data_IF_301791553479
#
_entry.id   IF_301791553479
#
_cell.length_a   1.000
_cell.length_b   1.000
_cell.length_c   1.000
_cell.angle_alpha   90.00
_cell.angle_beta   90.00
_cell.angle_gamma   90.00
#
_symmetry.space_group_name_H-M   'P 1'
#
loop_
_entity.id
_entity.type
_entity.pdbx_description
1 polymer ?
#
# COMPACT_ATOMS: atom_id res chain seq x y z
N UNK A 1 -5.38 -26.94 7.03
CA UNK A 1 -5.04 -25.47 7.21
C UNK A 1 -5.17 -24.88 6.17
N UNK A 2 -5.97 -23.71 6.53
CA UNK A 2 -6.19 -22.38 5.31
C UNK A 2 -4.81 -21.42 5.15
N UNK A 3 -4.68 -21.80 3.26
CA UNK A 3 -3.78 -20.47 2.91
C UNK A 3 -3.44 -19.51 3.48
N UNK A 4 -4.10 -18.64 4.60
CA UNK A 4 -3.10 -17.76 5.54
C UNK A 4 -2.65 -18.70 6.49
N UNK A 5 -2.93 -19.32 7.26
CA UNK A 5 -2.20 -20.30 8.25
C UNK A 5 -1.21 -21.12 8.30
N UNK A 6 -1.17 -21.50 6.56
CA UNK A 6 0.16 -21.95 6.33
C UNK A 6 1.09 -20.69 5.99
N UNK A 7 0.66 -19.64 5.39
CA UNK A 7 1.47 -18.19 5.53
C UNK A 7 2.42 -17.84 6.41
N UNK A 8 1.26 -18.13 7.52
CA UNK A 8 1.43 -17.56 8.36
C UNK A 8 2.91 -18.47 9.69
N UNK A 9 2.73 -19.63 9.72
CA UNK A 9 3.49 -20.60 9.98
C UNK A 9 4.78 -20.79 9.15
N UNK A 10 5.07 -19.91 8.26
CA UNK A 10 6.32 -20.18 7.48
C UNK A 10 6.75 -18.77 8.14
N UNK A 11 5.92 -17.57 7.78
CA UNK A 11 6.53 -16.58 8.52
C UNK A 11 7.02 -16.28 9.94
N UNK A 12 6.24 -17.43 10.82
CA UNK A 12 6.80 -18.07 12.29
C UNK A 12 8.20 -19.19 12.17
N UNK A 13 8.74 -20.26 10.77
CA UNK A 13 9.71 -20.31 10.78
C UNK A 13 10.78 -19.30 10.22
N UNK A 14 10.30 -18.27 9.54
CA UNK A 14 11.54 -17.47 9.24
C UNK A 14 11.89 -16.44 10.45
N UNK A 15 10.82 -16.01 11.18
CA UNK A 15 11.14 -15.52 12.40
C UNK A 15 12.02 -16.36 13.71
N UNK A 16 12.22 -17.49 13.56
CA UNK A 16 12.74 -18.17 14.45
C UNK A 16 14.56 -18.41 13.59
N UNK A 17 14.46 -18.57 12.13
CA UNK A 17 15.86 -18.55 12.01
C UNK A 17 16.64 -16.79 11.98
N UNK A 18 15.68 -15.93 11.93
CA UNK A 18 16.11 -14.89 11.83
C UNK A 18 16.39 -14.44 13.13
N UNK A 19 15.65 -14.75 14.44
CA UNK A 19 16.12 -14.68 15.67
C UNK A 19 17.67 -15.83 15.64
N UNK A 20 17.45 -16.85 15.63
CA UNK A 20 18.93 -17.31 15.54
C UNK A 20 20.06 -16.96 14.54
N UNK A 21 19.85 -16.27 13.67
CA UNK A 21 20.91 -15.62 12.99
C UNK A 21 21.29 -14.56 13.35
N UNK A 22 20.70 -13.88 14.25
CA UNK A 22 20.92 -12.62 15.44
C UNK A 22 21.54 -12.83 16.21
N UNK A 23 21.54 -14.07 16.68
CA UNK A 23 22.13 -15.18 18.12
C UNK A 23 23.51 -14.76 17.21
N UNK A 24 23.89 -15.64 16.63
CA UNK A 24 25.14 -16.29 16.13
C UNK A 24 26.02 -15.58 15.23
N UNK A 25 25.56 -13.99 14.82
CA UNK A 25 26.06 -12.97 14.77
C UNK A 25 26.14 -12.74 12.87
N UNK A 26 24.64 -12.63 12.67
CA UNK A 26 24.41 -11.83 11.44
C UNK A 26 24.61 -12.98 10.22
N UNK A 27 25.53 -13.96 9.98
CA UNK A 27 25.92 -14.56 8.96
C UNK A 27 25.24 -15.11 7.36
N UNK A 28 24.17 -14.96 7.53
CA UNK A 28 23.17 -14.98 6.47
C UNK A 28 22.44 -14.17 6.09
N UNK A 29 22.31 -12.46 7.18
CA UNK A 29 21.76 -12.13 7.01
C UNK A 29 20.94 -11.46 7.23
N UNK A 30 19.94 -12.97 7.84
CA UNK A 30 18.38 -12.96 8.09
C UNK A 30 17.85 -12.37 9.53
N UNK A 31 19.04 -12.39 10.48
CA UNK A 31 19.12 -11.28 11.78
C UNK A 31 19.11 -9.96 11.33
N UNK A 32 19.48 -8.96 10.54
CA UNK A 32 19.25 -8.31 10.73
C UNK A 32 17.75 -7.71 9.84
N UNK A 33 17.25 -8.65 9.06
CA UNK A 33 15.98 -8.33 8.43
C UNK A 33 14.64 -8.87 9.54
N UNK A 34 15.37 -9.81 10.27
CA UNK A 34 14.35 -9.82 11.80
C UNK A 34 14.62 -8.46 12.81
N UNK A 35 15.77 -7.88 12.71
CA UNK A 35 15.91 -6.64 13.45
C UNK A 35 15.00 -5.57 12.84
N UNK A 36 14.93 -5.52 11.94
CA UNK A 36 14.56 -4.28 11.35
C UNK A 36 12.71 -4.31 10.90
N UNK A 37 12.40 -5.52 10.76
CA UNK A 37 10.97 -6.08 11.17
C UNK A 37 10.05 -5.71 12.68
N UNK A 38 10.85 -5.56 13.68
CA UNK A 38 10.82 -5.21 15.15
C UNK A 38 10.78 -3.58 15.13
N UNK A 39 12.07 -2.91 14.47
CA UNK A 39 11.86 -1.62 14.15
C UNK A 39 11.35 -0.75 13.32
N UNK A 40 10.31 -1.52 12.80
CA UNK A 40 9.26 -1.12 11.48
C UNK A 40 8.56 -0.46 12.57
N UNK A 41 8.09 -1.12 13.58
CA UNK A 41 6.88 -0.70 14.88
C UNK A 41 6.82 0.73 15.04
N UNK A 42 8.18 1.62 15.01
CA UNK A 42 8.14 2.70 15.51
C UNK A 42 7.71 3.69 14.31
N UNK A 43 8.21 3.01 13.20
CA UNK A 43 7.53 4.01 12.08
C UNK A 43 6.20 3.70 11.54
N UNK A 44 5.68 2.46 11.65
CA UNK A 44 4.45 2.13 11.69
C UNK A 44 3.24 2.94 12.93
N UNK A 45 4.19 3.09 14.12
CA UNK A 45 3.07 3.71 15.14
C UNK A 45 2.90 5.84 14.64
N UNK A 46 4.07 5.84 14.10
CA UNK A 46 3.89 7.57 13.42
C UNK A 46 3.24 7.35 12.23
N UNK A 47 3.03 6.17 11.76
CA UNK A 47 2.14 6.64 10.22
C UNK A 47 0.84 5.96 10.67
N UNK A 48 0.31 5.11 11.61
CA UNK A 48 -0.88 4.66 11.36
C UNK A 48 -1.76 5.18 12.78
N UNK A 49 -1.54 4.98 14.16
CA UNK A 49 -1.91 5.36 15.55
C UNK A 49 -2.74 6.80 15.78
N UNK A 50 -2.33 8.05 15.12
CA UNK A 50 -2.72 9.13 14.95
C UNK A 50 -4.22 8.63 14.23
N UNK A 51 -4.42 7.91 13.07
CA UNK A 51 -5.41 7.59 12.27
C UNK A 51 -6.46 6.55 13.25
N UNK A 52 -5.84 5.81 13.64
CA UNK A 52 -6.46 4.81 14.24
C UNK A 52 -7.72 5.07 15.71
N UNK A 53 -6.58 6.27 15.99
CA UNK A 53 -7.38 6.87 17.14
C UNK A 53 -8.41 7.66 16.85
N UNK A 54 -8.22 8.51 15.60
CA UNK A 54 -9.12 9.37 15.66
C UNK A 54 -10.06 8.51 14.47
N UNK A 55 -10.11 7.50 13.93
CA UNK A 55 -10.94 6.75 12.79
C UNK A 55 -12.56 6.90 13.72
N UNK A 56 -13.04 6.76 14.50
CA UNK A 56 -14.40 6.78 14.94
C UNK A 56 -14.82 8.69 14.26
N UNK A 57 -13.91 9.82 15.16
CA UNK A 57 -14.22 10.83 14.80
C UNK A 57 -14.28 10.99 13.05
N UNK A 58 -13.79 10.73 12.57
CA UNK A 58 -13.53 10.89 10.83
C UNK A 58 -14.08 10.35 10.12
N UNK A 59 -14.49 8.79 10.20
CA UNK A 59 -15.78 8.09 10.35
C UNK A 59 -17.30 8.97 9.89
N UNK A 60 -17.84 9.62 11.10
CA UNK A 60 -18.67 10.83 11.86
C UNK A 60 -18.91 11.88 10.57
N UNK A 61 -17.54 12.34 10.60
CA UNK A 61 -17.17 13.76 9.75
C UNK A 61 -17.79 12.85 7.60
N UNK A 62 -17.21 12.13 7.48
CA UNK A 62 -16.57 11.76 6.24
C UNK A 62 -18.24 10.86 6.14
N UNK A 63 -18.92 10.74 6.57
CA UNK A 63 -19.99 9.98 6.43
C UNK A 63 -21.43 10.89 6.17
N UNK A 64 -21.35 11.91 6.97
CA UNK A 64 -21.95 13.03 6.33
C UNK A 64 -21.64 13.75 5.62
N UNK A 65 -20.17 13.82 5.23
CA UNK A 65 -19.54 15.04 3.97
C UNK A 65 -19.52 14.36 2.59
N UNK A 66 -19.52 13.19 2.77
CA UNK A 66 -19.32 11.95 1.29
C UNK A 66 -19.71 11.01 1.33
N UNK A 67 -20.79 10.67 2.18
CA UNK A 67 -21.44 9.53 2.43
C UNK A 67 -22.70 9.56 1.27
N UNK A 68 -23.21 10.80 1.08
CA UNK A 68 -24.00 10.79 -0.16
C UNK A 68 -24.15 10.47 -1.17
N UNK A 69 -22.71 10.91 -2.01
CA UNK A 69 -22.08 10.62 -2.86
C UNK A 69 -21.86 9.45 -3.16
N UNK A 70 -21.26 8.50 -2.45
CA UNK A 70 -21.46 7.40 -2.41
C UNK A 70 -22.43 6.45 -2.63
N UNK A 71 -23.33 6.53 -2.11
CA UNK A 71 -24.70 5.70 -2.08
C UNK A 71 -25.47 6.71 -3.11
N UNK A 72 -25.18 7.36 -3.30
CA UNK A 72 -25.97 8.03 -4.96
C UNK A 72 -25.42 6.66 -5.85
N UNK A 73 -24.08 6.88 -6.11
CA UNK A 73 -23.18 5.76 -7.31
C UNK A 73 -23.87 4.44 -6.65
N UNK A 74 -24.37 4.16 -5.65
CA UNK A 74 -24.84 2.62 -5.19
C UNK A 74 -23.65 2.05 -4.31
N UNK A 75 -22.69 2.32 -4.01
CA UNK A 75 -21.48 1.87 -3.31
C UNK A 75 -21.67 2.61 -1.87
N UNK A 76 -21.39 1.52 -1.07
CA UNK A 76 -20.71 1.99 0.37
C UNK A 76 -19.73 2.97 0.80
N UNK A 77 -19.79 3.88 1.19
CA UNK A 77 -19.21 5.36 1.97
C UNK A 77 -17.89 4.63 2.83
N UNK A 78 -17.37 3.41 3.17
CA UNK A 78 -16.02 2.91 3.58
C UNK A 78 -15.21 2.88 2.51
N UNK A 79 -15.45 2.48 0.91
CA UNK A 79 -15.05 2.99 -0.04
C UNK A 79 -13.85 4.15 -0.06
N UNK A 80 -14.58 5.53 0.70
CA UNK A 80 -13.70 6.42 0.46
C UNK A 80 -12.68 5.84 1.33
N UNK A 81 -12.73 5.36 2.96
CA UNK A 81 -11.13 5.31 3.48
C UNK A 81 -9.83 4.52 2.77
N UNK A 82 -10.03 3.24 2.10
CA UNK A 82 -9.54 2.97 1.13
C UNK A 82 -9.02 3.72 -0.39
N UNK A 83 -9.23 4.89 -0.42
CA UNK A 83 -9.27 5.53 -1.65
C UNK A 83 -8.57 6.85 -1.16
N UNK A 84 -8.46 7.05 0.28
CA UNK A 84 -7.44 8.59 1.03
C UNK A 84 -6.91 8.20 1.47
N UNK A 85 -6.48 7.10 2.55
CA UNK A 85 -5.80 6.22 3.18
C UNK A 85 -4.88 5.03 2.76
N UNK A 86 -3.29 4.54 2.76
CA UNK A 86 -3.09 3.74 2.90
C UNK A 86 -3.64 2.99 4.12
N UNK A 87 -3.83 1.37 3.18
CA UNK A 87 -4.37 0.40 4.25
C UNK A 87 -2.98 0.36 6.04
N UNK A 88 -1.94 0.07 5.75
CA UNK A 88 -1.28 0.77 6.98
C UNK A 88 -1.00 1.90 7.73
N UNK A 89 -1.53 2.96 6.79
CA UNK A 89 -2.06 4.48 7.38
C UNK A 89 -3.04 4.59 7.78
N UNK A 90 -3.80 3.69 8.36
CA UNK A 90 -5.01 3.62 9.40
C UNK A 90 -6.43 3.47 8.64
N UNK A 91 -5.91 3.24 7.00
CA UNK A 91 -7.30 3.23 5.98
C UNK A 91 -8.17 1.63 6.70
N UNK A 92 -7.62 0.77 7.32
CA UNK A 92 -8.23 -0.50 7.32
C UNK A 92 -9.02 0.10 8.53
N UNK A 93 -8.23 0.68 9.76
CA UNK A 93 -9.68 1.13 11.12
C UNK A 93 -10.55 2.02 10.20
N UNK A 94 -9.85 2.96 9.72
CA UNK A 94 -11.47 4.09 9.42
C UNK A 94 -12.45 3.03 8.34
N UNK A 95 -11.83 2.27 7.73
CA UNK A 95 -12.69 1.59 6.63
C UNK A 95 -13.75 0.88 7.70
N UNK A 96 -13.73 -0.09 8.31
CA UNK A 96 -14.13 -0.72 9.61
C UNK A 96 -14.82 0.13 10.70
N UNK A 97 -14.82 1.88 10.83
CA UNK A 97 -15.67 2.07 11.42
C UNK A 97 -16.63 3.46 10.58
N UNK A 98 -16.18 3.09 9.39
CA UNK A 98 -17.43 3.75 8.49
C UNK A 98 -18.56 3.13 7.87
N UNK A 99 -18.30 1.56 8.26
CA UNK A 99 -19.77 0.28 7.75
C UNK A 99 -19.50 -0.94 8.44
N UNK A 100 -20.60 -1.38 9.24
CA UNK A 100 -21.09 -2.58 9.57
C UNK A 100 -20.91 -4.08 8.53
N UNK A 101 -20.57 -3.41 7.26
CA UNK A 101 -20.05 -5.00 6.69
C UNK A 101 -18.88 -5.08 6.62
N UNK A 102 -18.38 -6.14 6.94
CA UNK A 102 -17.04 -6.58 7.41
C UNK A 102 -16.49 -6.95 5.82
N UNK A 103 -17.34 -7.28 4.62
CA UNK A 103 -16.86 -7.54 3.51
C UNK A 103 -16.37 -6.18 2.99
N UNK A 104 -17.20 -4.94 2.70
CA UNK A 104 -16.50 -3.88 2.35
C UNK A 104 -15.43 -3.47 3.04
N UNK A 105 -15.57 -3.62 4.63
CA UNK A 105 -14.75 -2.56 4.99
C UNK A 105 -12.92 -3.36 4.60
N UNK A 106 -13.07 -4.74 4.44
CA UNK A 106 -12.01 -5.73 4.11
C UNK A 106 -11.90 -5.01 2.58
N UNK A 107 -12.59 -5.35 1.65
CA UNK A 107 -12.59 -4.43 0.52
C UNK A 107 -11.80 -3.13 0.05
N UNK A 108 -12.16 -2.41 1.20
CA UNK A 108 -11.94 -0.77 1.25
C UNK A 108 -10.50 -0.79 1.71
N UNK A 109 -10.79 -1.06 3.17
CA UNK A 109 -9.38 -0.90 4.22
C UNK A 109 -8.23 -1.65 3.41
N UNK A 110 -7.93 -2.73 3.82
CA UNK A 110 -6.82 -4.08 3.17
C UNK A 110 -7.19 -3.66 1.35
N UNK A 111 -7.61 -4.15 0.56
CA UNK A 111 -7.08 -4.40 -0.53
C UNK A 111 -7.30 -3.33 -1.85
N UNK A 112 -8.19 -2.57 -1.36
CA UNK A 112 -8.19 -1.02 -2.27
C UNK A 112 -6.99 0.25 -1.42
N UNK A 113 -7.06 0.35 -0.11
CA UNK A 113 -5.90 0.82 0.63
C UNK A 113 -4.64 0.43 0.12
N UNK A 114 -4.19 -1.04 0.00
CA UNK A 114 -2.99 -1.57 -0.44
C UNK A 114 -2.65 -1.00 -1.48
N UNK A 115 -3.72 -0.23 -2.58
CA UNK A 115 -3.36 -0.02 -3.82
C UNK A 115 -3.40 1.20 -4.37
N UNK A 116 -4.96 2.09 -3.97
CA UNK A 116 -5.11 3.44 -4.12
C UNK A 116 -4.88 4.43 -3.39
N UNK A 117 -5.01 4.00 -1.71
CA UNK A 117 -4.55 4.89 -0.66
C UNK A 117 -3.36 4.69 -0.53
N UNK A 118 -2.59 3.99 -1.16
CA UNK A 118 -1.09 3.64 -0.54
C UNK A 118 -0.41 4.54 -2.06
N UNK A 119 -1.20 4.72 -3.38
CA UNK A 119 -0.76 5.74 -4.29
C UNK A 119 -0.94 6.69 -3.74
N UNK A 120 -1.31 7.36 -3.76
CA UNK A 120 -1.98 8.85 -3.33
C UNK A 120 -1.63 9.43 -2.03
N UNK A 121 -1.19 8.34 -0.28
CA UNK A 121 -0.66 9.29 -0.05
C UNK A 121 0.76 9.24 0.36
N UNK A 122 1.27 8.16 -0.57
CA UNK A 122 2.59 7.52 -0.10
C UNK A 122 3.38 7.33 -1.57
N UNK A 123 2.92 6.63 -2.58
CA UNK A 123 3.67 6.65 -3.21
C UNK A 123 4.35 7.52 -4.38
N UNK A 124 3.22 8.45 -4.73
CA UNK A 124 2.96 9.62 -5.75
C UNK A 124 4.27 11.00 -4.53
N UNK A 125 4.04 10.75 -3.68
CA UNK A 125 4.62 12.43 -2.96
C UNK A 125 5.97 11.50 -2.66
N UNK A 126 6.40 10.32 -2.23
CA UNK A 126 7.77 9.80 -1.99
C UNK A 126 8.36 9.72 -3.46
N UNK A 127 7.84 9.33 -4.00
CA UNK A 127 8.75 9.35 -5.78
C UNK A 127 9.04 11.09 -6.48
N UNK A 128 8.08 12.28 -6.09
CA UNK A 128 8.79 13.47 -5.94
C UNK A 128 9.61 13.58 -4.97
N UNK A 129 9.71 13.05 -4.22
CA UNK A 129 10.85 13.66 -2.69
C UNK A 129 11.96 13.42 -4.20
N UNK A 130 11.98 11.76 -4.43
CA UNK A 130 13.10 10.91 -4.69
C UNK A 130 13.59 10.93 -6.18
N UNK A 131 12.41 11.15 -6.87
CA UNK A 131 13.23 11.49 -8.73
C UNK A 131 13.70 12.77 -8.95
N UNK A 132 14.51 12.92 -9.86
CA UNK A 132 15.07 14.02 -10.44
C UNK A 132 14.04 15.18 -10.86
N UNK A 133 13.87 16.29 -11.53
CA UNK A 133 12.93 16.76 -11.88
C UNK A 133 12.57 16.37 -13.54
N UNK A 134 13.81 15.62 -14.49
CA UNK A 134 13.88 15.45 -15.48
C UNK A 134 13.27 14.28 -15.64
N UNK A 135 12.96 13.32 -14.52
CA UNK A 135 12.33 11.74 -14.70
C UNK A 135 10.54 12.45 -14.34
N UNK A 136 10.25 13.29 -13.61
CA UNK A 136 8.83 13.35 -13.18
C UNK A 136 7.85 13.10 -14.28
N UNK A 137 8.42 13.44 -15.43
CA UNK A 137 7.23 12.93 -16.79
C UNK A 137 6.98 11.60 -17.43
N UNK A 138 8.05 10.81 -16.70
CA UNK A 138 8.33 9.17 -16.38
C UNK A 138 6.61 9.09 -15.30
N UNK A 139 6.78 9.51 -14.33
CA UNK A 139 6.12 9.73 -12.58
C UNK A 139 4.83 9.71 -13.35
N UNK A 140 4.30 10.89 -13.99
CA UNK A 140 3.05 10.78 -13.99
C UNK A 140 2.42 9.90 -15.15
N UNK A 141 3.19 9.49 -16.20
CA UNK A 141 3.00 8.74 -17.67
C UNK A 141 2.51 6.42 -16.52
N UNK A 142 3.32 6.63 -15.43
CA UNK A 142 3.57 5.19 -14.95
C UNK A 142 2.69 5.14 -13.67
N UNK A 143 2.14 6.83 -12.90
CA UNK A 143 0.96 6.33 -12.21
C UNK A 143 -0.31 6.46 -13.27
N UNK A 144 -0.29 6.87 -14.67
CA UNK A 144 -1.75 6.99 -15.47
C UNK A 144 -1.70 5.75 -15.40
N UNK A 145 -0.83 4.72 -15.97
CA UNK A 145 -1.00 2.96 -16.24
C UNK A 145 -1.56 2.28 -15.12
N UNK A 146 -0.70 2.80 -14.33
CA UNK A 146 -1.50 2.04 -12.71
C UNK A 146 -2.47 2.34 -12.43
N UNK A 147 -2.71 3.36 -12.24
CA UNK A 147 -4.00 4.18 -11.44
C UNK A 147 -5.60 3.34 -12.49
N UNK A 148 -5.15 2.95 -13.41
CA UNK A 148 -6.29 2.71 -14.62
C UNK A 148 -6.68 0.73 -14.02
N UNK A 149 -5.71 0.58 -13.79
CA UNK A 149 -5.45 -0.97 -13.15
C UNK A 149 -5.72 -1.48 -12.00
N UNK A 150 -6.18 -0.23 -10.93
CA UNK A 150 -6.27 -1.02 -9.57
C UNK A 150 -7.82 -1.44 -9.41
N UNK A 151 -8.56 -0.91 -10.58
CA UNK A 151 -9.66 -1.62 -10.79
C UNK A 151 -9.97 -3.14 -11.13
N UNK A 152 -8.91 -3.55 -11.34
CA UNK A 152 -8.48 -5.09 -12.01
C UNK A 152 -7.87 -5.31 -10.72
N UNK A 153 -7.16 -5.50 -10.06
CA UNK A 153 -6.85 -5.75 -8.54
C UNK A 153 -8.01 -5.42 -7.74
N UNK A 154 -8.60 -4.79 -7.41
CA UNK A 154 -9.62 -4.73 -6.33
C UNK A 154 -10.24 -6.26 -6.58
N UNK A 155 -10.74 -5.59 -7.78
CA UNK A 155 -11.74 -7.28 -8.55
C UNK A 155 -11.16 -8.60 -8.14
N UNK A 156 -10.18 -8.86 -8.42
CA UNK A 156 -9.39 -10.14 -8.51
C UNK A 156 -8.88 -10.33 -6.66
N UNK A 157 -8.80 -9.23 -5.97
CA UNK A 157 -8.79 -9.36 -4.61
C UNK A 157 -10.04 -9.63 -3.84
N UNK A 158 -11.26 -9.13 -4.37
CA UNK A 158 -12.17 -9.20 -3.68
C UNK A 158 -12.44 -10.15 -4.14
N UNK A 159 -12.80 -11.04 -5.07
CA UNK A 159 -13.32 -12.21 -5.90
C UNK A 159 -12.17 -13.52 -4.86
N UNK A 160 -11.06 -13.21 -4.64
CA UNK A 160 -9.87 -14.32 -4.26
C UNK A 160 -10.34 -14.21 -2.55
N UNK A 161 -10.82 -13.22 -2.10
CA UNK A 161 -11.47 -13.28 -1.09
C UNK A 161 -12.69 -13.64 -0.75
N UNK A 162 -13.60 -14.16 -1.69
CA UNK A 162 -14.68 -15.11 -1.42
C UNK A 162 -15.82 -13.62 -1.42
N UNK A 163 -15.57 -12.44 -1.38
CA UNK A 163 -16.82 -11.60 -1.64
C UNK A 163 -17.84 -11.69 -2.94
N UNK A 164 -18.92 -11.79 -2.35
CA UNK A 164 -20.03 -12.02 -3.89
C UNK A 164 -19.21 -10.99 -5.21
N UNK A 165 -19.54 -11.26 -6.16
CA UNK A 165 -19.21 -10.07 -7.55
C UNK A 165 -19.80 -9.01 -7.40
N UNK A 166 -21.54 -9.24 -7.44
CA UNK A 166 -21.98 -8.25 -7.12
C UNK A 166 -21.73 -6.87 -5.87
N UNK A 167 -21.62 -7.07 -4.64
CA UNK A 167 -20.64 -6.31 -4.10
C UNK A 167 -19.57 -5.65 -4.52
N UNK A 168 -18.68 -6.40 -5.10
CA UNK A 168 -17.71 -5.78 -5.53
C UNK A 168 -17.35 -4.93 -6.79
N UNK A 169 -18.28 -5.50 -7.75
CA UNK A 169 -18.37 -4.37 -8.95
C UNK A 169 -19.18 -2.82 -8.12
N UNK A 170 -20.30 -3.13 -7.47
CA UNK A 170 -21.30 -1.97 -6.89
C UNK A 170 -19.84 -1.35 -6.40
N UNK A 171 -19.26 -1.36 -5.63
CA UNK A 171 -18.27 -0.74 -4.82
C UNK A 171 -17.05 -0.57 -5.94
N UNK A 172 -17.04 -1.08 -7.00
CA UNK A 172 -15.70 -0.54 -7.54
C UNK A 172 -16.52 0.81 -8.57
N UNK A 173 -17.74 1.13 -9.10
CA UNK A 173 -17.69 1.86 -9.58
C UNK A 173 -17.25 3.51 -9.25
N UNK A 174 -17.72 4.27 -8.14
CA UNK A 174 -16.93 5.63 -7.46
C UNK A 174 -15.28 4.95 -7.66
N UNK A 175 -14.79 4.16 -7.53
CA UNK A 175 -13.14 3.86 -7.96
C UNK A 175 -12.95 3.63 -9.25
N UNK A 176 -13.59 3.30 -10.14
CA UNK A 176 -13.30 3.41 -11.63
C UNK A 176 -13.21 4.76 -12.20
N UNK A 177 -14.35 5.42 -11.88
CA UNK A 177 -14.75 6.99 -12.00
C UNK A 177 -13.43 7.80 -11.18
N UNK A 178 -13.16 7.26 -10.44
CA UNK A 178 -12.03 8.25 -9.92
C UNK A 178 -10.49 8.00 -10.51
N UNK A 179 -11.00 6.77 -10.89
CA UNK A 179 -9.30 6.22 -11.58
C UNK A 179 -9.30 7.25 -12.58
N UNK A 180 -10.48 7.07 -13.90
CA UNK A 180 -10.73 7.93 -14.69
C UNK A 180 -10.50 9.38 -14.81
N UNK A 181 -10.77 10.24 -13.38
CA UNK A 181 -10.45 10.92 -13.34
C UNK A 181 -9.20 11.85 -13.41
N UNK A 182 -8.86 10.84 -12.38
CA UNK A 182 -7.10 10.60 -12.19
C UNK A 182 -6.62 11.03 -13.37
N UNK A 183 -6.61 9.42 -14.31
CA UNK A 183 -6.12 9.71 -15.39
C UNK A 183 -6.35 10.79 -16.08
N UNK A 184 -6.98 11.23 -16.74
CA UNK A 184 -7.54 11.97 -17.23
C UNK A 184 -6.74 13.76 -16.95
N UNK A 185 -6.66 13.74 -15.65
CA UNK A 185 -5.95 15.07 -15.03
C UNK A 185 -4.73 15.10 -15.01
N UNK A 186 -3.87 13.72 -15.53
CA UNK A 186 -2.49 13.32 -15.44
C UNK A 186 -2.18 13.34 -16.62
N UNK A 187 -2.88 13.01 -17.65
CA UNK A 187 -3.07 13.80 -19.15
C UNK A 187 -3.74 14.61 -19.67
N UNK A 188 -4.01 15.59 -18.82
CA UNK A 188 -4.27 17.09 -19.36
C UNK A 188 -3.69 18.36 -18.04
N UNK A 189 -3.35 18.17 -17.29
CA UNK A 189 -3.06 18.54 -16.06
C UNK A 189 -2.08 18.49 -15.38
N UNK A 190 -0.92 17.53 -15.62
CA UNK A 190 -0.22 16.71 -15.30
C UNK A 190 0.91 17.46 -13.90
N UNK A 191 1.27 18.49 -13.99
CA UNK A 191 1.88 19.32 -12.97
C UNK A 191 0.93 19.86 -11.75
N UNK A 192 -0.39 20.42 -11.70
CA UNK A 192 -1.52 20.31 -11.20
C UNK A 192 -1.86 19.42 -10.62
N UNK A 193 -1.95 18.01 -11.14
CA UNK A 193 -2.05 17.16 -10.23
C UNK A 193 -1.42 16.43 -9.27
N UNK A 194 0.15 16.55 -10.00
CA UNK A 194 1.14 16.37 -8.94
C UNK A 194 1.13 17.15 -7.82
N UNK A 195 1.41 18.37 -8.54
CA UNK A 195 0.93 19.50 -6.95
C UNK A 195 -0.24 19.25 -6.02
N UNK A 196 -1.21 18.53 -6.37
CA UNK A 196 -2.50 18.52 -5.62
C UNK A 196 -2.51 17.22 -4.73
N UNK A 197 -1.55 16.16 -5.20
CA UNK A 197 -1.33 14.97 -4.48
C UNK A 197 -0.20 15.19 -3.34
N UNK A 198 0.79 16.43 -4.05
CA UNK A 198 1.42 16.61 -2.91
C UNK A 198 0.99 17.31 -1.80
N UNK A 199 0.38 18.11 -1.74
CA UNK A 199 -0.48 19.22 -0.76
C UNK A 199 -1.29 18.30 -0.03
N UNK A 200 -1.89 16.96 -0.52
CA UNK A 200 -2.95 16.22 0.02
C UNK A 200 -1.93 15.34 1.17
N UNK A 201 -1.02 14.87 0.38
CA UNK A 201 -0.32 13.96 1.05
C UNK A 201 0.33 14.76 2.75
N UNK A 202 0.42 15.60 1.96
CA UNK A 202 1.33 16.70 3.97
C UNK A 202 0.19 16.94 4.42
N UNK A 203 -1.51 17.35 4.09
CA UNK A 203 -2.38 17.14 5.03
C UNK A 203 -2.64 15.97 5.60
N UNK A 204 -2.70 14.65 4.88
CA UNK A 204 -2.81 13.81 5.60
C UNK A 204 -1.49 13.22 6.62
N UNK A 205 -0.25 14.04 6.51
CA UNK A 205 0.38 13.49 7.55
C UNK A 205 0.12 14.88 8.65
N UNK A 206 -0.08 15.59 8.27
CA UNK A 206 -0.31 16.34 9.58
C UNK A 206 -1.76 16.37 10.08
N UNK A 207 -3.08 15.73 9.83
CA UNK A 207 -3.88 15.04 10.36
C UNK A 207 -3.74 13.53 10.79
N UNK A 208 -2.40 12.75 10.64
CA UNK A 208 -1.87 11.61 11.25
C UNK A 208 -1.47 12.20 12.83
N UNK A 209 -0.52 13.37 12.95
CA UNK A 209 0.33 13.51 13.63
C UNK A 209 -0.67 14.69 14.73
N UNK A 210 -1.25 15.46 14.19
CA UNK A 210 -2.23 15.92 14.97
C UNK A 210 -3.24 14.87 15.90
N UNK A 211 -3.54 13.62 15.74
CA UNK A 211 -4.40 12.52 16.12
C UNK A 211 -3.63 11.79 17.01
N UNK A 212 -2.04 11.76 16.72
CA UNK A 212 -1.48 10.86 17.84
C UNK A 212 -0.85 11.71 18.71
N UNK A 213 -0.85 13.25 18.36
CA UNK A 213 -0.02 14.21 19.43
C UNK A 213 -1.08 13.89 20.31
N UNK A 214 -2.74 14.17 20.01
CA UNK A 214 -3.83 14.68 20.90
C UNK A 214 -3.88 13.53 21.65
N UNK A 215 -4.12 12.23 21.27
CA UNK A 215 -4.14 10.89 22.04
C UNK A 215 -3.05 10.76 22.87
N UNK A 216 -1.83 11.23 22.57
CA UNK A 216 -0.80 11.38 23.91
C UNK A 216 -0.98 12.27 24.75
N UNK A 217 -1.28 13.25 24.54
CA UNK A 217 -1.76 14.29 25.27
C UNK A 217 -2.72 13.67 26.76
N UNK A 218 -4.15 13.30 26.24
CA UNK A 218 -4.92 12.45 26.80
C UNK A 218 -4.44 11.54 27.48
N UNK A 219 -3.34 10.71 26.75
CA UNK A 219 -2.62 9.24 27.62
C UNK A 219 -1.87 9.55 29.09
N UNK A 220 -1.33 10.90 29.05
CA UNK A 220 -0.32 11.20 29.53
C UNK A 220 -0.32 12.43 31.05
N UNK A 221 -1.79 13.20 30.60
CA UNK A 221 -2.89 14.14 31.27
C UNK A 221 -4.24 13.77 31.56
N UNK A 222 -4.23 12.87 31.19
CA UNK A 222 -6.35 12.84 31.51
C UNK A 222 -7.06 13.91 30.71
N UNK A 223 -6.31 14.53 29.90
CA UNK A 223 -7.06 15.94 29.04
C UNK A 223 -7.42 15.39 27.79
N UNK A 224 -8.32 15.57 27.31
CA UNK A 224 -9.18 15.21 26.53
C UNK A 224 -9.51 16.49 25.63
N UNK A 225 -8.36 16.56 23.91
CA UNK A 225 -8.45 17.17 23.14
C UNK A 225 -9.05 17.04 21.85
N UNK A 226 -9.57 16.11 21.70
CA UNK A 226 -10.55 15.80 20.78
C UNK A 226 -11.80 14.93 21.10
N UNK A 227 -12.89 14.67 21.85
CA UNK A 227 -14.00 13.93 22.11
C UNK A 227 -13.88 12.68 21.23
N UNK A 228 -14.16 11.79 21.38
CA UNK A 228 -14.97 10.59 20.97
C UNK A 228 -13.44 10.22 20.08
N UNK A 229 -12.34 9.90 20.23
CA UNK A 229 -11.30 9.46 19.53
C UNK A 229 -11.07 8.38 20.51
N UNK A 230 -10.47 6.84 19.96
CA UNK A 230 -10.09 5.59 20.36
C UNK A 230 -9.17 5.48 20.95
N UNK A 231 -8.92 4.53 22.04
CA UNK A 231 -8.04 4.64 23.29
C UNK A 231 -6.56 4.69 22.01
N UNK A 232 -5.53 5.31 22.58
CA UNK A 232 -4.23 5.06 22.20
C UNK A 232 -3.49 3.53 21.93
N UNK A 233 -3.97 3.00 22.93
CA UNK A 233 -3.59 1.41 23.10
C UNK A 233 -4.13 0.88 22.03
N UNK A 234 -4.87 0.87 21.55
CA UNK A 234 -5.73 0.08 20.34
C UNK A 234 -4.46 0.33 18.80
N UNK A 235 -4.37 1.80 18.52
CA UNK A 235 -2.82 2.29 17.93
C UNK A 235 -1.79 1.23 17.70
N UNK A 236 -1.18 1.34 18.58
CA UNK A 236 0.18 1.10 19.60
C UNK A 236 -0.10 -0.93 19.36
N UNK A 237 -0.96 -1.13 19.59
CA UNK A 237 -1.48 -2.97 19.23
C UNK A 237 -1.18 -3.09 18.44
N UNK A 238 -1.84 -2.30 17.50
CA UNK A 238 -2.19 -2.80 15.77
C UNK A 238 -0.87 -2.67 15.36
N UNK A 239 -0.25 -1.50 15.74
CA UNK A 239 1.17 -1.51 15.17
C UNK A 239 2.41 -2.37 15.57
N UNK A 240 2.20 -3.21 17.06
CA UNK A 240 2.73 -4.35 17.73
C UNK A 240 2.89 -5.68 17.15
N UNK A 241 1.49 -5.74 16.42
CA UNK A 241 1.11 -6.87 15.88
C UNK A 241 1.37 -7.18 14.93
N UNK A 242 1.89 -6.28 13.75
CA UNK A 242 2.15 -5.77 12.59
C UNK A 242 4.23 -6.25 12.50
N UNK A 243 4.10 -5.53 13.48
CA UNK A 243 6.04 -5.81 13.93
C UNK A 243 6.18 -7.08 13.84
N UNK A 244 5.70 -7.73 14.61
CA UNK A 244 5.79 -9.45 15.12
C UNK A 244 5.99 -9.91 13.76
N UNK A 245 4.65 -9.97 12.67
CA UNK A 245 4.81 -10.64 11.34
C UNK A 245 5.87 -9.85 10.65
N UNK A 246 6.36 -8.54 10.66
CA UNK A 246 7.16 -8.53 10.04
C UNK A 246 8.68 -9.08 10.06
N UNK A 247 8.57 -9.35 11.45
CA UNK A 247 10.03 -9.99 12.27
C UNK A 247 10.22 -11.34 11.64
N UNK A 248 9.23 -11.69 11.12
CA UNK A 248 9.64 -12.90 10.00
C UNK A 248 9.23 -12.93 8.42
N UNK A 249 8.43 -11.68 8.03
CA UNK A 249 7.99 -11.61 6.54
C UNK A 249 9.44 -11.49 6.15
N UNK A 250 10.22 -10.25 6.53
CA UNK A 250 11.33 -9.57 6.12
C UNK A 250 12.09 -10.50 5.79
N UNK A 251 12.56 -11.39 7.04
CA UNK A 251 13.45 -12.44 6.73
C UNK A 251 13.25 -13.70 5.32
N UNK A 252 11.94 -13.78 5.04
CA UNK A 252 11.26 -14.40 3.98
C UNK A 252 11.52 -13.94 2.96
N UNK A 253 11.22 -12.58 2.50
CA UNK A 253 11.28 -11.65 1.61
C UNK A 253 12.91 -11.67 1.29
N UNK A 254 13.64 -11.76 1.96
CA UNK A 254 14.86 -11.40 1.59
C UNK A 254 15.40 -12.30 1.04
N UNK A 255 15.10 -13.67 1.44
CA UNK A 255 15.77 -14.60 1.24
C UNK A 255 14.94 -14.87 -0.58
N UNK A 256 13.94 -14.82 -0.44
CA UNK A 256 12.86 -14.75 -1.90
C UNK A 256 13.38 -13.89 -2.67
N UNK A 257 13.67 -12.71 -2.48
CA UNK A 257 14.52 -11.87 -3.22
C UNK A 257 15.83 -12.26 -4.10
N UNK A 258 16.83 -12.89 -3.12
CA UNK A 258 17.82 -13.41 -3.52
C UNK A 258 18.12 -14.48 -4.85
N UNK A 259 16.81 -15.25 -4.33
CA UNK A 259 16.65 -16.76 -4.70
C UNK A 259 16.09 -16.04 -6.65
N UNK A 260 14.75 -15.22 -6.29
CA UNK A 260 14.25 -14.71 -7.25
C UNK A 260 15.39 -13.71 -8.47
N UNK A 261 16.28 -13.11 -8.04
CA UNK A 261 17.26 -12.13 -8.28
C UNK A 261 17.35 -12.70 -10.14
N UNK A 262 17.95 -14.05 -10.31
CA UNK A 262 17.99 -14.47 -11.77
C UNK A 262 16.90 -14.61 -12.45
N UNK A 263 16.40 -15.25 -12.02
CA UNK A 263 14.85 -15.60 -13.00
C UNK A 263 14.21 -13.96 -13.57
N UNK A 264 13.84 -12.87 -12.51
CA UNK A 264 13.39 -11.80 -12.69
C UNK A 264 14.52 -10.93 -13.65
N UNK A 265 15.80 -11.01 -13.19
CA UNK A 265 16.94 -10.19 -14.72
C UNK A 265 16.32 -10.63 -15.78
N UNK A 266 16.14 -12.03 -16.40
CA UNK A 266 16.10 -12.79 -17.24
C UNK A 266 14.23 -12.59 -17.84
N UNK A 267 14.18 -12.31 -16.86
CA UNK A 267 12.29 -11.39 -17.63
C UNK A 267 12.15 -10.10 -17.71
N UNK A 268 13.00 -9.38 -16.89
CA UNK A 268 13.37 -8.09 -17.13
C UNK A 268 13.56 -7.98 -18.96
N UNK A 269 14.31 -8.92 -19.11
CA UNK A 269 15.14 -8.80 -20.66
C UNK A 269 13.78 -8.88 -21.61
N UNK A 270 13.21 -10.08 -21.26
CA UNK A 270 12.05 -10.09 -22.45
C UNK A 270 10.79 -9.01 -21.81
N UNK A 271 10.71 -8.17 -21.28
CA UNK A 271 10.21 -6.98 -21.30
C UNK A 271 10.73 -5.55 -22.32
N UNK A 272 11.82 -5.83 -22.39
CA UNK A 272 12.66 -4.67 -23.30
C UNK A 272 12.82 -3.55 -22.15
N UNK A 273 13.36 -4.22 -21.02
CA UNK A 273 13.88 -2.99 -20.30
C UNK A 273 15.32 -3.70 -19.84
N UNK A 274 16.22 -2.09 -19.02
CA UNK A 274 17.59 -2.83 -18.94
C UNK A 274 17.68 -3.31 -17.58
N UNK A 275 18.71 -3.91 -17.20
CA UNK A 275 18.99 -5.00 -15.53
C UNK A 275 18.26 -4.14 -14.35
N UNK A 276 18.79 -2.60 -14.27
CA UNK A 276 18.37 -1.74 -13.36
C UNK A 276 16.77 -1.50 -13.26
N UNK A 277 16.25 -1.59 -14.41
CA UNK A 277 14.65 -1.21 -14.51
C UNK A 277 13.86 -3.01 -14.10
N UNK A 278 14.91 -3.69 -14.22
CA UNK A 278 14.55 -5.29 -14.03
C UNK A 278 14.57 -5.53 -12.25
N UNK A 279 15.49 -5.45 -11.92
CA UNK A 279 15.90 -5.28 -10.22
C UNK A 279 14.85 -4.76 -9.45
N UNK A 280 14.69 -3.15 -10.45
CA UNK A 280 13.77 -1.97 -9.45
C UNK A 280 12.29 -3.25 -9.80
N UNK A 281 11.90 -3.59 -10.33
CA UNK A 281 10.83 -4.70 -10.36
C UNK A 281 10.51 -5.61 -9.06
N UNK A 282 11.36 -5.84 -9.02
CA UNK A 282 11.99 -7.23 -7.79
C UNK A 282 11.75 -5.90 -6.05
N UNK A 283 12.71 -4.90 -6.03
CA UNK A 283 13.10 -4.19 -4.84
C UNK A 283 11.31 -3.82 -5.04
N UNK A 284 10.28 -3.46 -5.87
CA UNK A 284 9.10 -2.43 -5.59
C UNK A 284 8.14 -3.73 -4.86
N UNK A 285 8.32 -4.77 -4.85
CA UNK A 285 7.94 -5.68 -3.97
C UNK A 285 7.74 -5.97 -2.68
N UNK A 286 9.15 -5.16 -2.22
CA UNK A 286 9.69 -4.80 -0.68
C UNK A 286 9.20 -3.51 -0.73
N UNK A 287 9.67 -2.78 -1.54
CA UNK A 287 10.02 -1.72 -1.20
C UNK A 287 9.88 -0.60 -2.15
N UNK A 288 9.02 0.54 -2.52
CA UNK A 288 9.03 1.39 -3.86
C UNK A 288 10.40 2.39 -3.40
N UNK A 289 10.51 2.70 -2.37
CA UNK A 289 12.03 3.63 -2.32
C UNK A 289 13.04 3.15 -3.20
N UNK A 290 13.34 2.19 -3.23
CA UNK A 290 14.59 1.31 -3.46
C UNK A 290 14.58 1.44 -4.66
N UNK A 291 13.41 1.47 -5.51
CA UNK A 291 12.64 1.59 -6.83
C UNK A 291 13.17 3.00 -7.34
N UNK A 292 12.56 3.67 -6.55
CA UNK A 292 12.89 5.17 -6.87
C UNK A 292 14.35 5.44 -7.01
N UNK A 293 14.85 5.04 -6.15
CA UNK A 293 16.10 5.45 -5.72
C UNK A 293 17.44 5.41 -6.87
N UNK A 294 16.80 4.04 -7.77
CA UNK A 294 17.44 3.61 -8.58
C UNK A 294 16.65 4.13 -9.90
N UNK A 295 16.12 4.99 -10.14
CA UNK A 295 15.32 4.83 -11.69
C UNK A 295 16.18 6.13 -12.60
N UNK A 296 17.31 7.01 -12.26
CA UNK A 296 18.22 7.85 -12.42
C UNK A 296 19.00 6.63 -13.60
N UNK A 297 19.51 5.35 -13.27
CA UNK A 297 20.45 4.64 -13.54
C UNK A 297 19.54 3.16 -14.79
N UNK A 298 17.68 3.60 -14.70
CA UNK A 298 16.70 3.19 -15.83
C UNK A 298 16.78 3.74 -17.14
N UNK A 299 16.34 2.52 -18.18
CA UNK A 299 15.92 3.49 -19.16
C UNK A 299 14.44 4.33 -18.79
N UNK A 300 14.20 4.62 -20.28
CA UNK A 300 12.81 5.39 -20.56
C UNK A 300 11.81 4.29 -20.07
N UNK A 301 11.71 3.16 -20.62
CA UNK A 301 10.58 2.53 -20.83
C UNK A 301 11.01 2.07 -19.39
N UNK A 302 11.99 1.06 -19.00
CA UNK A 302 12.21 0.66 -17.77
C UNK A 302 11.55 1.67 -16.40
N UNK A 303 11.72 2.92 -16.37
CA UNK A 303 10.93 3.89 -15.42
C UNK A 303 9.46 4.22 -15.60
N UNK A 304 8.79 3.93 -16.52
CA UNK A 304 7.58 4.68 -16.87
C UNK A 304 6.97 2.84 -16.36
N UNK A 305 7.41 1.44 -16.68
CA UNK A 305 6.99 0.46 -16.12
C UNK A 305 7.22 -0.11 -14.94
N UNK A 306 8.23 0.64 -14.11
CA UNK A 306 8.73 0.70 -12.61
C UNK A 306 7.58 1.31 -11.54
N UNK A 307 7.33 2.57 -12.21
CA UNK A 307 6.51 3.20 -11.33
C UNK A 307 5.18 3.09 -11.74
N UNK A 308 4.78 2.44 -13.24
CA UNK A 308 3.32 1.83 -13.66
C UNK A 308 3.26 0.40 -12.20
N UNK A 309 4.23 -0.44 -11.81
CA UNK A 309 4.33 -1.58 -11.49
C UNK A 309 3.99 -1.42 -9.62
N UNK A 310 4.60 0.11 -9.54
CA UNK A 310 4.52 0.57 -7.56
C UNK A 310 3.35 0.49 -7.37
N UNK A 311 2.31 1.41 -8.51
CA UNK A 311 0.73 1.62 -8.08
C UNK A 311 0.55 0.46 -7.37
N UNK A 312 0.34 -0.07 -7.85
CA UNK A 312 -0.28 -1.84 -7.53
C UNK A 312 0.15 -2.54 -6.34
N UNK A 313 1.70 -2.94 -7.01
CA UNK A 313 2.54 -3.87 -6.82
C UNK A 313 3.47 -3.69 -5.39
N UNK A 314 3.56 -2.34 -5.26
CA UNK A 314 4.43 -1.53 -4.20
C UNK A 314 4.12 -2.47 -2.87
N UNK A 315 5.76 -3.00 -1.85
CA UNK A 315 4.91 -3.47 -0.58
C UNK A 315 4.14 -4.61 -0.54
N UNK A 316 3.92 -5.30 -1.53
CA UNK A 316 3.48 -6.55 -1.32
C UNK A 316 4.13 -7.63 -0.93
N UNK A 317 4.64 -7.65 -0.31
CA UNK A 317 5.55 -8.46 0.47
C UNK A 317 6.61 -7.72 1.51
N UNK A 318 6.07 -6.54 1.87
CA UNK A 318 6.89 -5.64 2.68
C UNK A 318 5.83 -5.22 3.77
N UNK A 319 5.53 -3.95 4.22
CA UNK A 319 4.80 -3.42 5.43
C UNK A 319 3.30 -3.96 4.90
N UNK A 320 2.70 -3.94 3.87
CA UNK A 320 1.44 -4.29 3.31
C UNK A 320 0.85 -5.80 3.65
N UNK A 321 2.01 -6.70 3.48
CA UNK A 321 1.98 -7.97 4.16
C UNK A 321 2.32 -8.01 5.51
N UNK A 322 2.67 -7.22 6.24
CA UNK A 322 3.07 -7.10 7.96
C UNK A 322 1.37 -6.46 8.35
N UNK A 323 0.84 -5.56 7.55
CA UNK A 323 -0.36 -5.08 7.82
C UNK A 323 -1.34 -6.29 7.98
N UNK A 324 -1.83 -6.66 6.18
CA UNK A 324 -2.49 -7.59 6.35
C UNK A 324 -2.66 -8.88 7.04
N UNK A 325 -1.14 -9.26 7.49
CA UNK A 325 -1.37 -10.56 8.15
C UNK A 325 -1.45 -10.22 9.96
N UNK A 326 -1.30 -8.51 10.14
CA UNK A 326 -1.22 -8.35 11.90
C UNK A 326 -3.08 -8.12 12.19
N UNK A 327 -3.45 -7.43 10.89
CA UNK A 327 -5.17 -6.86 10.91
C UNK A 327 -6.00 -7.87 10.46
N UNK A 328 -5.85 -8.35 9.18
CA UNK A 328 -6.66 -9.39 9.12
C UNK A 328 -5.97 -10.55 8.09
N UNK A 329 -5.66 -11.67 8.62
CA UNK A 329 -4.69 -12.65 8.16
C UNK A 329 -5.56 -13.09 7.05
N UNK A 330 -6.92 -13.38 7.08
CA UNK A 330 -7.78 -14.04 6.32
C UNK A 330 -7.46 -13.39 4.56
N UNK A 331 -7.06 -11.84 4.96
CA UNK A 331 -6.86 -11.03 3.40
C UNK A 331 -5.43 -11.27 3.03
N UNK A 332 -4.73 -11.93 3.29
CA UNK A 332 -3.24 -11.89 2.82
C UNK A 332 -3.64 -12.45 1.80
N UNK A 333 -3.90 -13.58 1.20
CA UNK A 333 -3.49 -14.20 0.08
C UNK A 333 -4.74 -13.16 -1.18
N UNK A 334 -5.90 -12.16 -0.69
CA UNK A 334 -6.63 -11.70 -1.41
C UNK A 334 -6.23 -10.51 -1.64
N UNK A 335 -5.36 -10.09 -0.94
CA UNK A 335 -4.61 -8.97 -0.87
C UNK A 335 -3.30 -9.13 -1.68
N UNK A 336 -2.17 -9.80 -1.88
CA UNK A 336 -1.01 -10.35 -2.53
C UNK A 336 -1.80 -10.18 -4.50
N UNK A 337 -2.56 -11.27 -4.41
CA UNK A 337 -3.04 -11.56 -5.71
C UNK A 337 -3.59 -10.47 -6.34
N UNK A 338 -4.44 -9.62 -5.18
CA UNK A 338 -5.42 -8.29 -5.91
C UNK A 338 -4.05 -7.30 -6.27
N UNK A 339 -2.97 -6.91 -5.42
CA UNK A 339 -2.00 -6.40 -5.84
C UNK A 339 -1.04 -6.72 -6.85
N UNK A 340 -0.84 -8.18 -7.11
CA UNK A 340 0.24 -8.49 -8.50
C UNK A 340 -0.49 -8.24 -9.56
N UNK A 341 -2.25 -8.45 -9.66
CA UNK A 341 -2.84 -8.54 -11.02
C UNK A 341 -2.85 -7.33 -11.23
N UNK A 342 -3.13 -6.76 -10.25
CA UNK A 342 -3.33 -4.89 -10.83
C UNK A 342 -1.91 -4.37 -11.12
N UNK A 343 -0.54 -4.90 -10.49
CA UNK A 343 0.93 -4.45 -10.90
C UNK A 343 0.84 -4.83 -12.47
N UNK A 344 0.70 -6.31 -12.52
CA UNK A 344 0.86 -6.90 -13.95
C UNK A 344 0.07 -6.35 -15.00
N UNK A 345 -0.86 -5.96 -14.68
CA UNK A 345 -1.90 -5.28 -15.81
C UNK A 345 -1.26 -3.98 -15.91
N UNK A 346 -0.95 -2.93 -14.96
CA UNK A 346 0.09 -1.76 -15.11
C UNK A 346 1.05 -1.96 -16.20
N UNK A 347 1.66 -2.90 -16.04
CA UNK A 347 3.24 -3.24 -16.69
C UNK A 347 2.63 -3.21 -18.45
N UNK A 348 1.61 -4.50 -18.57
CA UNK A 348 0.97 -4.55 -19.60
C UNK A 348 0.42 -2.90 -20.63
N UNK A 349 -0.33 -2.30 -19.80
CA UNK A 349 -0.39 -0.70 -20.43
C UNK A 349 0.92 -0.47 -20.28
N UNK A 350 1.97 -0.32 -19.72
CA UNK A 350 3.03 0.95 -19.50
C UNK A 350 3.76 0.25 -20.92
N UNK A 351 3.60 -1.27 -21.22
CA UNK A 351 4.96 -1.50 -22.55
C UNK A 351 4.10 -1.08 -23.59
N UNK A 352 2.66 -0.88 -23.66
CA UNK A 352 1.93 -0.63 -24.93
C UNK A 352 1.93 0.90 -25.26
N UNK A 353 2.45 1.97 -24.00
CA UNK A 353 2.00 3.05 -24.17
C UNK A 353 4.06 3.86 -24.48
N UNK A 354 4.60 2.55 -24.21
CA UNK A 354 5.92 2.91 -24.64
C UNK A 354 6.85 1.87 -25.65
N UNK A 355 5.82 1.33 -26.30
CA UNK A 355 6.49 0.78 -27.41
C UNK A 355 7.05 2.21 -28.52
N UNK A 356 8.00 1.82 -28.55
CA UNK A 356 9.09 2.33 -29.66
C UNK A 356 7.82 2.16 -31.46
N UNK A 357 7.65 3.64 -31.82
CA UNK A 357 6.86 3.42 -32.80
C UNK A 357 8.39 3.46 -33.72
N UNK A 358 8.62 2.18 -34.58
CA UNK A 358 9.67 2.15 -35.71
C UNK A 358 9.38 3.11 -37.08
#
# INVERSE_FOLDING_TARGET
MSAHQILICIMAVFAVLGGLDRIFGNRFGLGKEYEEGILAMGSLALAMVGVITLAPVLADVLMVAVGPVFRLLGADPAMLAGTVLACDMGGGALAQNMTENKDVAMLSGVILGSMMGATIVFTIPVALGILPAQDRKYLAKGILCGVVTIPVGVLVGGITAGFSLMLVLRNLVPIVILAALIALGLWKAEKLMIKGFAIFGKLIVALITVGLTAAIVESLTGWVLIPGMAPISEGFQTAGAIAIVLAGAFPLVYLLTKLLKKPLLAFGRLLGINETAAAGLVATLANSIATFGMTKDMDDRGKVVNIAFAVSAAFVFGDHLGFAAGFAPEMLAPMILGKLAGGVSAVAIALLLTKNKK
#
